data_IF_409885821545
#
_entry.id   IF_409885821545
#
_cell.length_a   1.000
_cell.length_b   1.000
_cell.length_c   1.000
_cell.angle_alpha   90.00
_cell.angle_beta   90.00
_cell.angle_gamma   90.00
#
_symmetry.space_group_name_H-M   'P 1'
#
loop_
_entity.id
_entity.type
_entity.pdbx_description
1 polymer ?
#
# COMPACT_ATOMS: atom_id res chain seq x y z
N UNK A 1 24.94 48.99 -23.78
CA UNK A 1 23.84 49.37 -25.37
C UNK A 1 22.91 48.07 -25.84
N UNK A 2 21.58 48.19 -25.28
CA UNK A 2 20.49 47.31 -25.20
C UNK A 2 19.99 47.77 -26.93
N UNK A 3 19.77 46.57 -27.20
CA UNK A 3 18.59 46.72 -28.71
C UNK A 3 17.97 45.12 -28.26
N UNK A 4 16.31 45.42 -28.43
CA UNK A 4 16.00 44.55 -28.38
C UNK A 4 15.15 44.57 -30.06
N UNK A 5 14.87 43.28 -30.34
CA UNK A 5 13.94 43.54 -31.48
C UNK A 5 12.44 43.02 -30.56
N UNK A 6 11.90 44.28 -30.87
CA UNK A 6 10.56 44.01 -30.61
C UNK A 6 9.59 43.22 -31.84
N UNK A 7 9.29 41.73 -31.20
CA UNK A 7 8.20 41.17 -32.40
C UNK A 7 6.60 41.23 -31.40
N UNK A 8 6.37 42.34 -31.89
CA UNK A 8 4.71 42.68 -31.56
C UNK A 8 3.53 41.55 -31.93
N UNK A 9 3.06 41.18 -30.48
CA UNK A 9 2.11 40.44 -30.76
C UNK A 9 0.58 40.84 -31.07
N UNK A 10 0.74 40.84 -32.29
CA UNK A 10 -0.87 41.89 -32.70
C UNK A 10 -1.82 40.42 -33.24
N UNK A 11 -2.05 40.07 -32.21
CA UNK A 11 -3.81 38.98 -32.47
C UNK A 11 -4.81 40.27 -33.04
N UNK A 12 -4.72 39.75 -34.43
CA UNK A 12 -6.14 39.86 -34.65
C UNK A 12 -7.37 39.02 -33.87
N UNK A 13 -8.31 39.35 -33.66
CA UNK A 13 -9.32 38.99 -33.11
C UNK A 13 -10.30 38.79 -34.29
N UNK A 14 -9.85 37.50 -34.75
CA UNK A 14 -10.63 36.90 -35.74
C UNK A 14 -10.96 35.65 -35.55
N UNK A 15 -12.23 34.59 -35.17
CA UNK A 15 -12.99 33.86 -35.22
C UNK A 15 -11.99 32.78 -35.24
N UNK A 16 -10.92 32.20 -34.23
CA UNK A 16 -10.38 30.92 -35.04
C UNK A 16 -11.58 29.91 -34.48
N UNK A 17 -11.48 29.56 -36.39
CA UNK A 17 -12.63 28.45 -36.41
C UNK A 17 -12.20 26.88 -35.45
N UNK A 18 -12.58 26.07 -35.20
CA UNK A 18 -11.72 24.61 -33.98
C UNK A 18 -10.96 24.26 -34.86
N UNK A 19 -11.38 24.03 -36.47
CA UNK A 19 -10.63 23.75 -37.77
C UNK A 19 -9.63 23.96 -37.71
N UNK A 20 -9.31 25.70 -37.25
CA UNK A 20 -8.47 25.98 -37.56
C UNK A 20 -7.02 26.21 -36.66
N UNK A 21 -7.56 25.45 -35.11
CA UNK A 21 -6.90 25.21 -34.26
C UNK A 21 -6.38 23.73 -34.19
N UNK A 22 -6.92 23.11 -34.96
CA UNK A 22 -7.02 21.42 -34.91
C UNK A 22 -5.64 21.70 -36.06
N UNK A 23 -6.00 22.33 -37.34
CA UNK A 23 -4.95 22.62 -38.07
C UNK A 23 -3.55 22.95 -37.64
N UNK A 24 -3.73 24.05 -36.91
CA UNK A 24 -2.13 24.37 -35.93
C UNK A 24 -2.04 23.18 -34.93
N UNK A 25 -2.81 22.44 -34.68
CA UNK A 25 -2.57 21.43 -33.76
C UNK A 25 -1.36 20.50 -34.56
N UNK A 26 -2.16 19.89 -35.69
CA UNK A 26 -1.99 18.68 -36.83
C UNK A 26 -0.58 19.04 -37.36
N UNK A 27 -0.32 20.74 -37.84
CA UNK A 27 0.78 20.88 -38.67
C UNK A 27 1.99 20.30 -38.24
N UNK A 28 2.83 19.57 -38.65
CA UNK A 28 4.20 19.25 -38.34
C UNK A 28 5.06 20.52 -38.53
N UNK A 29 5.51 20.42 -37.55
CA UNK A 29 6.37 22.04 -37.78
C UNK A 29 8.02 21.24 -38.19
N UNK A 30 7.66 21.43 -39.63
CA UNK A 30 8.33 21.24 -40.36
C UNK A 30 10.12 21.66 -40.35
N UNK A 31 10.67 20.99 -39.75
CA UNK A 31 12.04 21.83 -39.86
C UNK A 31 12.90 21.30 -41.16
N UNK A 32 14.26 21.97 -41.47
CA UNK A 32 14.07 21.85 -42.55
C UNK A 32 15.63 20.12 -41.99
N UNK A 33 15.75 20.11 -41.34
CA UNK A 33 16.69 19.12 -40.50
C UNK A 33 15.60 17.73 -40.89
N UNK A 34 15.42 16.77 -41.46
CA UNK A 34 14.51 15.81 -41.20
C UNK A 34 14.62 14.69 -40.18
N UNK A 35 15.75 14.90 -39.89
CA UNK A 35 15.88 14.51 -38.44
C UNK A 35 15.26 15.03 -37.27
N UNK A 36 15.15 16.32 -37.19
CA UNK A 36 14.59 17.19 -36.19
C UNK A 36 12.96 16.73 -36.26
N UNK A 37 12.66 16.89 -37.41
CA UNK A 37 11.13 16.63 -37.75
C UNK A 37 10.43 14.99 -37.45
N UNK A 38 11.80 14.50 -36.99
CA UNK A 38 11.56 12.57 -36.91
C UNK A 38 11.50 12.76 -35.10
N UNK A 39 12.34 13.49 -34.76
CA UNK A 39 12.74 13.83 -33.09
C UNK A 39 11.06 14.40 -32.72
N UNK A 40 10.67 15.33 -33.45
CA UNK A 40 9.48 16.26 -33.10
C UNK A 40 7.88 15.34 -33.24
N UNK A 41 8.17 14.22 -33.91
CA UNK A 41 6.81 13.47 -34.32
C UNK A 41 6.86 12.54 -32.98
N UNK A 42 8.17 11.73 -33.43
CA UNK A 42 8.70 10.47 -31.72
C UNK A 42 8.53 11.55 -30.63
N UNK A 43 9.08 12.50 -29.76
CA UNK A 43 8.64 13.62 -28.80
C UNK A 43 7.11 13.35 -28.76
N UNK A 44 6.33 13.91 -29.45
CA UNK A 44 4.55 14.04 -29.01
C UNK A 44 4.18 12.42 -29.18
N UNK A 45 4.14 11.65 -29.87
CA UNK A 45 3.71 10.19 -29.51
C UNK A 45 4.14 9.65 -27.98
N UNK A 46 5.44 9.95 -28.07
CA UNK A 46 6.02 9.15 -26.98
C UNK A 46 5.18 9.72 -25.48
N UNK A 47 5.62 11.00 -25.71
CA UNK A 47 5.02 12.10 -24.40
C UNK A 47 3.42 11.82 -24.06
N UNK A 48 2.35 11.24 -25.29
CA UNK A 48 1.43 10.75 -24.72
C UNK A 48 1.08 9.29 -23.59
N UNK A 49 1.66 8.39 -24.69
CA UNK A 49 2.15 7.23 -23.87
C UNK A 49 2.99 7.58 -22.88
N UNK A 50 4.00 7.94 -22.35
CA UNK A 50 4.24 8.32 -21.04
C UNK A 50 3.55 9.19 -19.98
N UNK A 51 2.63 9.81 -20.41
CA UNK A 51 1.69 10.12 -19.23
C UNK A 51 0.36 9.42 -18.86
N UNK A 52 -0.13 8.34 -19.79
CA UNK A 52 -0.64 7.34 -19.45
C UNK A 52 0.13 6.54 -18.82
N UNK A 53 1.02 6.16 -19.16
CA UNK A 53 1.90 4.92 -18.13
C UNK A 53 1.62 5.38 -16.80
N UNK A 54 2.62 6.60 -16.75
CA UNK A 54 2.65 7.59 -15.48
C UNK A 54 1.52 7.46 -14.72
N UNK A 55 0.61 8.13 -15.41
CA UNK A 55 -0.85 8.24 -14.59
C UNK A 55 -1.14 7.01 -14.02
N UNK A 56 -1.51 5.90 -15.13
CA UNK A 56 -1.96 4.60 -14.51
C UNK A 56 -1.25 4.00 -12.77
N UNK A 57 0.24 4.09 -13.18
CA UNK A 57 1.24 3.89 -11.92
C UNK A 57 1.09 4.62 -10.94
N UNK A 58 0.92 6.09 -11.07
CA UNK A 58 0.51 7.12 -10.01
C UNK A 58 -0.77 6.56 -9.30
N UNK A 59 -1.60 6.37 -10.16
CA UNK A 59 -3.03 6.11 -9.50
C UNK A 59 -2.93 4.90 -8.23
N UNK A 60 -2.60 3.72 -9.04
CA UNK A 60 -2.42 2.40 -8.23
C UNK A 60 -1.26 2.81 -7.31
N UNK A 61 -0.14 3.56 -7.07
CA UNK A 61 0.71 3.81 -6.01
C UNK A 61 -0.07 4.20 -4.42
N UNK A 62 -0.48 5.59 -5.26
CA UNK A 62 -1.50 6.49 -4.44
C UNK A 62 -2.72 5.39 -3.78
N UNK A 63 -3.46 4.74 -4.76
CA UNK A 63 -4.54 3.76 -3.54
C UNK A 63 -3.63 3.37 -2.62
N UNK A 64 -2.82 2.41 -3.37
CA UNK A 64 -1.79 1.22 -2.39
C UNK A 64 -1.68 2.57 -0.93
N UNK A 65 -0.69 3.35 -1.01
CA UNK A 65 -0.14 4.04 -0.18
C UNK A 65 -1.41 4.72 1.11
N UNK A 66 -2.57 4.77 0.36
CA UNK A 66 -3.88 5.53 0.95
C UNK A 66 -4.10 4.10 1.85
N UNK A 67 -4.41 2.83 1.06
CA UNK A 67 -4.58 1.97 1.82
C UNK A 67 -3.95 1.21 3.10
N UNK A 68 -2.36 1.15 2.64
CA UNK A 68 -1.54 1.12 4.06
C UNK A 68 -2.07 1.78 4.87
N UNK A 69 -1.86 2.99 5.45
CA UNK A 69 -1.97 3.85 6.06
C UNK A 69 -3.26 4.15 6.73
N UNK A 70 -4.25 3.69 6.60
CA UNK A 70 -5.89 3.00 6.65
C UNK A 70 -5.79 1.93 7.61
N UNK A 71 -5.00 1.00 7.06
CA UNK A 71 -4.76 -0.12 7.62
C UNK A 71 -3.68 -0.16 8.61
N UNK A 72 -2.58 0.49 8.68
CA UNK A 72 -1.56 0.72 9.45
C UNK A 72 -2.38 1.56 10.95
N UNK A 73 -3.34 2.34 10.93
CA UNK A 73 -4.03 2.84 11.94
C UNK A 73 -4.63 2.02 11.91
N UNK A 74 -6.07 1.72 11.89
CA UNK A 74 -6.76 0.14 12.80
C UNK A 74 -5.88 -0.52 13.02
N UNK A 75 -5.13 -0.98 12.50
CA UNK A 75 -3.71 -2.49 12.66
C UNK A 75 -3.31 -2.03 14.14
N UNK A 76 -2.69 -1.00 13.86
CA UNK A 76 -1.95 -0.19 15.56
C UNK A 76 -2.81 -0.24 16.53
N UNK A 77 -4.25 0.38 16.93
CA UNK A 77 -5.11 0.63 17.65
C UNK A 77 -5.27 -1.33 18.04
N UNK A 78 -5.41 -2.07 17.52
CA UNK A 78 -5.82 -3.02 18.21
C UNK A 78 -4.04 -4.16 18.57
N UNK A 79 -3.53 -3.54 17.68
CA UNK A 79 -2.07 -4.19 18.78
C UNK A 79 -1.98 -3.35 19.93
N UNK A 80 -1.83 -2.53 20.38
CA UNK A 80 -1.53 -1.24 21.48
C UNK A 80 -3.03 -2.24 21.99
N UNK A 81 -4.45 -2.50 21.89
CA UNK A 81 -4.87 -3.08 22.55
C UNK A 81 -4.21 -4.56 23.60
N UNK A 82 -4.18 -5.52 22.42
CA UNK A 82 -3.87 -6.45 22.46
C UNK A 82 -2.39 -6.85 23.36
N UNK A 83 -1.49 -5.68 22.85
CA UNK A 83 0.23 -5.83 23.58
C UNK A 83 -0.50 -5.61 25.45
N UNK A 84 -1.06 -4.61 25.71
CA UNK A 84 -1.59 -4.00 26.78
C UNK A 84 -1.73 -5.29 27.84
N UNK A 85 -2.91 -5.91 27.30
CA UNK A 85 -2.70 -7.43 27.96
C UNK A 85 -1.75 -8.45 27.82
N UNK A 86 -1.05 -8.48 27.11
CA UNK A 86 -0.10 -9.45 27.73
C UNK A 86 0.86 -8.99 28.37
N UNK A 87 1.10 -8.07 28.91
CA UNK A 87 1.60 -7.16 30.41
C UNK A 87 0.68 -7.57 31.65
N UNK A 88 1.26 -8.56 32.76
CA UNK A 88 0.40 -8.40 33.84
C UNK A 88 -0.36 -7.57 34.12
N UNK A 89 -1.44 -7.47 34.33
CA UNK A 89 -1.97 -6.32 34.87
C UNK A 89 -1.91 -5.74 36.26
N UNK A 90 -1.25 -4.73 36.79
CA UNK A 90 -0.43 -4.33 38.23
C UNK A 90 -1.88 -4.89 39.12
N UNK A 91 -3.04 -4.10 38.60
CA UNK A 91 -4.46 -4.38 39.18
C UNK A 91 -4.86 -5.92 39.44
N UNK A 92 -4.31 -6.46 39.05
CA UNK A 92 -4.56 -7.98 39.19
C UNK A 92 -3.25 -8.89 40.23
N UNK A 93 -2.20 -8.06 40.23
CA UNK A 93 -0.78 -8.70 40.97
C UNK A 93 -1.59 -7.93 42.70
N UNK A 94 -1.98 -6.45 42.66
CA UNK A 94 -2.71 -6.08 43.76
C UNK A 94 -4.10 -6.57 44.24
N UNK A 95 -5.06 -7.22 43.59
CA UNK A 95 -5.84 -8.23 43.74
C UNK A 95 -5.50 -9.34 44.16
N UNK A 96 -4.40 -10.13 43.98
CA UNK A 96 -4.17 -11.58 44.41
C UNK A 96 -3.16 -11.36 45.71
N UNK A 97 -2.84 -9.95 45.61
CA UNK A 97 -1.89 -9.90 47.14
C UNK A 97 -2.74 -9.44 48.05
N UNK A 98 -4.14 -8.81 48.48
CA UNK A 98 -5.37 -8.22 48.70
C UNK A 98 -5.66 -9.68 49.12
N UNK A 99 -5.59 -10.42 48.15
CA UNK A 99 -6.78 -12.09 48.66
C UNK A 99 -5.88 -12.77 49.35
N UNK A 100 -4.57 -12.72 49.33
CA UNK A 100 -3.78 -13.07 50.21
C UNK A 100 -3.28 -12.62 51.28
N UNK A 101 -3.33 -11.22 51.55
CA UNK A 101 -3.85 -10.59 53.06
C UNK A 101 -4.83 -11.30 53.56
N UNK A 102 -6.49 -11.36 53.14
CA UNK A 102 -7.48 -11.29 53.70
C UNK A 102 -7.42 -12.66 54.05
N UNK A 103 -6.89 -13.88 53.35
CA UNK A 103 -6.73 -15.21 53.57
C UNK A 103 -5.92 -15.53 55.16
N UNK A 104 -4.37 -14.90 55.13
CA UNK A 104 -3.73 -14.59 56.51
C UNK A 104 -4.95 -13.87 57.17
N UNK A 105 -4.94 -13.24 57.51
CA UNK A 105 -6.18 -12.24 58.34
C UNK A 105 -7.29 -12.96 58.79
N UNK A 106 -7.47 -13.72 58.05
CA UNK A 106 -9.45 -14.57 58.37
C UNK A 106 -8.55 -15.90 58.91
N UNK A 107 -7.08 -16.43 58.68
CA UNK A 107 -7.01 -17.56 59.03
C UNK A 107 -5.98 -17.05 60.13
N UNK A 108 -6.58 -16.63 61.82
CA UNK A 108 -6.09 -16.51 62.93
C UNK A 108 -5.11 -17.72 63.53
N UNK A 109 -5.06 -18.88 62.91
CA UNK A 109 -4.51 -20.07 63.37
C UNK A 109 -3.74 -20.86 62.16
N UNK A 110 -2.20 -21.13 62.16
CA UNK A 110 -1.43 -21.80 62.24
C UNK A 110 0.09 -20.27 61.98
N UNK A 111 1.22 -20.98 62.64
CA UNK A 111 2.27 -19.31 62.71
C UNK A 111 3.09 -19.89 61.39
N UNK A 112 2.87 -21.34 60.37
CA UNK A 112 3.90 -21.76 59.60
C UNK A 112 3.51 -21.80 58.23
N UNK A 113 2.48 -21.24 57.84
CA UNK A 113 1.98 -21.53 56.28
C UNK A 113 2.53 -19.91 55.82
N UNK A 114 3.48 -19.85 55.31
CA UNK A 114 3.28 -18.26 54.18
C UNK A 114 1.98 -18.59 52.94
N UNK A 115 1.48 -17.81 53.16
CA UNK A 115 0.42 -18.06 51.93
C UNK A 115 1.28 -17.92 50.96
N UNK A 116 0.89 -19.25 49.99
CA UNK A 116 1.77 -18.89 48.22
C UNK A 116 1.06 -17.80 47.29
N UNK A 117 1.70 -17.07 47.68
CA UNK A 117 0.77 -16.00 46.44
C UNK A 117 0.81 -16.07 44.75
N UNK A 118 -0.49 -17.03 44.77
CA UNK A 118 -0.27 -17.43 42.92
C UNK A 118 0.68 -16.24 42.20
N UNK A 119 2.10 -16.43 41.77
CA UNK A 119 2.64 -15.94 41.26
C UNK A 119 1.96 -16.44 39.78
N UNK A 120 1.45 -15.15 39.25
CA UNK A 120 0.97 -14.93 37.88
C UNK A 120 1.79 -15.75 37.08
N UNK A 121 0.60 -16.55 36.00
CA UNK A 121 1.26 -17.40 35.05
C UNK A 121 2.62 -16.88 34.71
N UNK A 122 3.33 -17.08 34.53
CA UNK A 122 5.07 -16.93 34.15
C UNK A 122 5.13 -16.82 32.52
N UNK A 123 4.32 -17.22 31.94
CA UNK A 123 4.06 -17.10 30.69
C UNK A 123 2.40 -17.07 29.98
N UNK A 124 2.54 -15.72 29.41
CA UNK A 124 0.89 -15.53 28.49
C UNK A 124 0.73 -17.14 27.88
N UNK A 125 -0.73 -17.13 27.80
CA UNK A 125 -0.89 -18.27 26.80
C UNK A 125 -0.93 -18.36 25.38
N UNK A 126 -0.20 -18.96 24.88
CA UNK A 126 0.21 -19.60 23.62
C UNK A 126 -0.82 -18.93 22.33
N UNK A 127 -1.91 -19.26 22.69
CA UNK A 127 -3.13 -18.64 21.39
C UNK A 127 -2.60 -17.21 21.84
N UNK A 128 -2.78 -16.63 22.62
CA UNK A 128 -2.31 -14.46 22.69
C UNK A 128 -1.05 -13.96 21.78
N UNK A 129 -0.55 -14.77 22.24
CA UNK A 129 1.37 -14.92 21.73
C UNK A 129 0.88 -15.11 20.32
N UNK A 130 0.38 -15.99 19.72
CA UNK A 130 0.30 -16.30 17.82
C UNK A 130 -0.50 -15.34 17.14
N UNK A 131 -1.59 -14.92 18.32
CA UNK A 131 -2.45 -13.69 17.68
C UNK A 131 -1.53 -12.68 17.60
N UNK A 132 -1.08 -12.01 18.72
CA UNK A 132 0.06 -11.26 18.81
C UNK A 132 0.94 -11.00 17.38
N UNK A 133 1.78 -11.82 17.15
CA UNK A 133 2.53 -12.00 16.35
C UNK A 133 1.90 -12.00 14.67
N UNK A 134 0.61 -12.35 14.77
CA UNK A 134 -0.11 -12.24 13.30
C UNK A 134 -0.36 -10.83 13.24
N UNK A 135 -0.92 -10.00 14.09
CA UNK A 135 -0.93 -8.99 14.55
C UNK A 135 0.08 -8.00 13.60
N UNK A 136 1.38 -7.81 14.44
CA UNK A 136 2.65 -7.56 13.92
C UNK A 136 3.14 -7.59 12.26
N UNK A 137 2.97 -9.45 12.57
CA UNK A 137 3.25 -9.64 10.72
C UNK A 137 2.58 -8.63 9.71
N UNK A 138 1.07 -8.65 10.22
CA UNK A 138 0.10 -7.97 9.20
C UNK A 138 0.65 -6.55 9.02
N UNK A 139 0.84 -5.92 10.17
CA UNK A 139 1.65 -4.44 10.06
C UNK A 139 2.58 -4.06 8.94
N UNK A 140 3.26 -5.22 9.67
CA UNK A 140 5.21 -5.16 8.72
C UNK A 140 4.95 -5.26 7.22
N UNK A 141 3.86 -6.28 6.75
CA UNK A 141 4.11 -6.58 5.75
C UNK A 141 3.10 -5.47 4.87
N UNK A 142 2.05 -4.09 5.79
CA UNK A 142 1.33 -3.40 5.14
C UNK A 142 2.80 -2.37 4.96
N UNK A 143 3.80 -1.82 6.20
CA UNK A 143 4.41 -0.87 5.92
C UNK A 143 5.39 -1.58 4.77
N UNK A 144 5.88 -2.48 4.55
CA UNK A 144 6.67 -3.09 3.49
C UNK A 144 5.68 -2.46 1.96
N UNK A 145 4.85 -2.84 2.04
CA UNK A 145 4.20 -2.70 0.89
C UNK A 145 3.78 -1.04 0.23
N UNK A 146 3.44 -0.26 1.82
CA UNK A 146 3.87 0.99 1.81
C UNK A 146 5.10 1.37 1.33
N UNK A 147 6.21 1.05 1.67
CA UNK A 147 7.90 1.58 1.36
C UNK A 147 8.13 1.27 0.00
N UNK A 148 7.59 0.18 -0.56
CA UNK A 148 8.03 -0.12 -1.82
C UNK A 148 7.08 0.57 -3.09
N UNK A 149 5.54 0.75 -2.50
CA UNK A 149 5.11 1.83 -3.27
C UNK A 149 5.60 3.55 -3.06
N UNK A 150 6.33 3.93 -1.81
CA UNK A 150 7.11 5.12 -2.08
C UNK A 150 8.24 5.16 -3.23
N UNK A 151 8.82 3.57 -2.93
CA UNK A 151 9.95 4.00 -4.43
C UNK A 151 9.70 3.86 -5.45
N UNK A 152 8.45 3.05 -5.91
CA UNK A 152 7.39 3.18 -7.37
C UNK A 152 7.62 4.59 -7.31
N UNK A 153 7.27 5.48 -6.95
CA UNK A 153 6.70 7.27 -7.04
C UNK A 153 8.04 7.76 -7.05
N UNK A 154 9.52 7.47 -6.40
CA UNK A 154 10.30 7.93 -6.78
C UNK A 154 10.76 7.55 -7.78
N UNK A 155 10.67 6.10 -8.76
CA UNK A 155 11.62 5.90 -9.77
C UNK A 155 10.53 6.62 -11.04
N UNK A 156 9.26 6.78 -10.44
CA UNK A 156 8.48 7.01 -11.38
C UNK A 156 8.63 8.49 -11.60
N UNK A 157 8.67 9.71 -10.87
CA UNK A 157 9.12 11.08 -10.61
C UNK A 157 10.74 11.11 -11.35
N UNK A 158 11.35 9.91 -11.17
CA UNK A 158 12.84 9.98 -11.65
C UNK A 158 12.71 9.75 -13.34
N UNK A 159 11.89 9.16 -13.96
CA UNK A 159 11.34 8.81 -15.25
C UNK A 159 10.61 10.19 -15.74
N UNK A 160 9.85 10.78 -15.13
CA UNK A 160 9.34 12.04 -15.81
C UNK A 160 10.53 13.17 -15.67
N UNK A 161 11.53 13.19 -15.31
CA UNK A 161 12.52 14.31 -15.22
C UNK A 161 13.56 14.03 -16.28
N UNK A 162 13.55 15.24 -17.07
CA UNK A 162 13.82 15.50 -18.65
C UNK A 162 15.45 15.95 -17.80
N UNK A 163 16.44 15.48 -18.48
CA UNK A 163 17.73 16.18 -18.62
C UNK A 163 18.09 17.78 -19.58
N UNK A 164 18.59 18.67 -19.42
CA UNK A 164 18.40 19.65 -20.39
C UNK A 164 19.20 18.76 -21.30
N UNK A 165 19.12 19.69 -22.53
CA UNK A 165 19.73 19.29 -23.87
C UNK A 165 18.96 20.05 -24.92
N UNK A 166 19.25 19.23 -26.35
CA UNK A 166 18.86 19.30 -27.26
C UNK A 166 17.43 18.70 -27.67
N UNK A 167 16.52 18.44 -28.46
CA UNK A 167 15.34 17.51 -28.71
C UNK A 167 16.28 16.27 -28.81
N UNK A 168 17.23 16.01 -29.54
CA UNK A 168 17.14 14.83 -29.73
C UNK A 168 18.12 13.95 -28.97
N UNK A 169 18.91 14.80 -27.92
CA UNK A 169 19.18 14.28 -27.19
C UNK A 169 18.52 13.52 -25.53
N UNK A 170 17.63 14.78 -25.40
CA UNK A 170 16.41 14.33 -24.66
C UNK A 170 15.47 13.18 -24.82
N UNK A 171 15.39 12.99 -26.44
CA UNK A 171 14.56 11.61 -26.87
C UNK A 171 14.78 10.26 -26.68
N UNK A 172 16.88 10.91 -27.01
CA UNK A 172 17.51 9.32 -26.52
C UNK A 172 17.36 8.92 -24.96
N UNK A 173 17.70 9.82 -24.26
CA UNK A 173 17.96 9.62 -22.86
C UNK A 173 16.57 9.19 -22.30
N UNK A 174 15.14 9.41 -23.09
CA UNK A 174 13.80 9.05 -22.49
C UNK A 174 13.59 7.68 -22.85
N UNK A 175 14.49 7.44 -24.01
CA UNK A 175 14.31 5.75 -24.72
C UNK A 175 15.08 4.85 -23.50
N UNK A 176 16.04 5.23 -23.43
CA UNK A 176 16.85 4.73 -22.67
C UNK A 176 16.41 3.89 -21.31
N UNK A 177 15.36 5.14 -20.96
CA UNK A 177 14.88 4.99 -19.26
C UNK A 177 13.38 4.10 -19.39
N UNK A 178 12.89 4.60 -20.74
CA UNK A 178 11.87 3.50 -20.99
C UNK A 178 12.36 1.92 -21.19
N UNK A 179 13.48 1.48 -22.21
CA UNK A 179 13.68 0.65 -21.79
C UNK A 179 14.42 -0.07 -21.23
N UNK A 180 14.84 0.54 -20.10
CA UNK A 180 15.57 0.39 -18.79
C UNK A 180 14.09 -0.05 -17.66
N UNK A 181 12.42 0.79 -17.91
CA UNK A 181 11.80 0.51 -17.05
C UNK A 181 11.44 -1.22 -17.79
N UNK A 182 11.46 -1.37 -18.87
CA UNK A 182 10.75 -2.42 -19.35
C UNK A 182 11.66 -3.51 -19.19
N UNK A 183 13.08 -3.58 -19.19
CA UNK A 183 14.11 -4.98 -19.15
C UNK A 183 14.67 -5.17 -17.10
N UNK A 184 13.78 -4.23 -16.28
CA UNK A 184 13.63 -4.34 -15.33
C UNK A 184 12.61 -4.84 -14.89
N UNK A 185 12.15 -5.87 -13.56
CA UNK A 185 10.63 -5.42 -13.10
C UNK A 185 10.06 -4.99 -12.13
N UNK A 186 10.02 -3.62 -12.48
CA UNK A 186 9.45 -2.68 -12.07
C UNK A 186 8.14 -2.96 -12.09
N UNK A 187 7.23 -3.45 -13.31
CA UNK A 187 6.06 -3.64 -13.26
C UNK A 187 5.32 -4.99 -12.08
N UNK A 188 6.32 -5.71 -11.96
CA UNK A 188 5.91 -7.11 -10.90
C UNK A 188 6.26 -6.30 -9.73
N UNK A 189 6.64 -5.85 -9.05
CA UNK A 189 6.97 -4.75 -7.99
C UNK A 189 5.83 -3.99 -7.96
N UNK A 190 4.97 -3.17 -8.46
CA UNK A 190 4.00 -2.39 -8.32
C UNK A 190 2.57 -3.85 -8.53
N UNK A 191 2.10 -4.60 -9.00
CA UNK A 191 1.50 -5.41 -9.25
C UNK A 191 1.16 -6.25 -7.77
N UNK A 192 2.42 -6.44 -7.74
CA UNK A 192 2.51 -7.00 -5.89
C UNK A 192 1.77 -6.45 -4.81
N UNK A 193 1.82 -5.07 -5.11
CA UNK A 193 1.40 -4.58 -3.56
C UNK A 193 -0.03 -4.91 -3.48
N UNK A 194 -0.92 -4.72 -4.20
CA UNK A 194 -2.61 -4.90 -3.62
C UNK A 194 -1.95 -6.30 -3.00
N UNK A 195 -1.60 -7.23 -3.86
CA UNK A 195 -1.68 -8.76 -3.35
C UNK A 195 -0.58 -8.83 -1.67
N UNK A 196 0.45 -7.94 -1.75
CA UNK A 196 0.69 -7.73 -0.13
C UNK A 196 -0.39 -7.08 0.91
N UNK A 197 -0.43 -6.05 0.48
CA UNK A 197 -2.12 -5.75 1.12
C UNK A 197 -2.88 -6.99 1.20
N UNK A 198 -3.50 -7.22 0.66
CA UNK A 198 -4.72 -8.25 0.90
C UNK A 198 -4.06 -9.39 1.80
N UNK A 199 -2.53 -9.66 2.04
CA UNK A 199 -2.39 -10.87 2.78
C UNK A 199 -2.24 -10.06 3.93
N UNK A 200 -1.91 -9.09 4.15
CA UNK A 200 -1.63 -8.36 5.38
C UNK A 200 -3.20 -8.63 5.90
N UNK A 201 -4.15 -8.46 5.04
CA UNK A 201 -5.13 -8.38 5.64
C UNK A 201 -5.89 -9.51 5.82
N UNK A 202 -5.57 -10.35 5.31
CA UNK A 202 -6.02 -11.73 5.64
C UNK A 202 -4.92 -12.59 7.53
N UNK A 203 -3.79 -11.71 7.50
CA UNK A 203 -3.31 -12.19 8.69
C UNK A 203 -3.93 -11.59 9.55
N UNK A 204 -4.35 -10.38 9.69
CA UNK A 204 -4.90 -9.47 10.94
C UNK A 204 -6.26 -10.28 11.17
N UNK A 205 -6.88 -10.43 10.06
CA UNK A 205 -8.42 -11.19 10.28
C UNK A 205 -8.52 -12.43 10.94
N UNK A 206 -7.31 -13.39 10.70
CA UNK A 206 -7.16 -15.00 11.28
C UNK A 206 -6.18 -14.00 12.73
N UNK A 207 -5.54 -13.17 13.04
CA UNK A 207 -4.94 -12.87 14.33
C UNK A 207 -5.80 -12.09 15.21
N UNK A 208 -6.91 -11.68 14.35
CA UNK A 208 -8.56 -10.64 15.38
C UNK A 208 -9.21 -12.08 15.70
N UNK A 209 -9.85 -13.46 14.60
CA UNK A 209 -10.37 -14.08 14.81
C UNK A 209 -9.47 -15.24 15.93
N UNK A 210 -8.83 -15.35 15.76
CA UNK A 210 -7.78 -16.38 16.78
C UNK A 210 -7.88 -15.30 18.83
N UNK A 211 -7.43 -14.20 18.80
CA UNK A 211 -8.02 -13.74 19.97
C UNK A 211 -9.17 -13.40 20.30
N UNK A 212 -10.01 -13.12 19.31
CA UNK A 212 -11.74 -12.89 20.27
C UNK A 212 -11.96 -14.41 20.56
N UNK A 213 -11.37 -15.57 20.04
CA UNK A 213 -12.05 -17.07 19.95
C UNK A 213 -11.45 -17.14 21.51
N UNK A 214 -10.25 -16.46 21.80
CA UNK A 214 -9.79 -16.83 23.25
C UNK A 214 -10.58 -16.18 24.29
N UNK A 215 -11.40 -15.34 24.31
CA UNK A 215 -12.14 -14.05 25.21
C UNK A 215 -13.80 -14.58 24.64
N UNK A 216 -14.18 -14.27 23.65
CA UNK A 216 -15.55 -14.48 23.55
C UNK A 216 -16.06 -14.97 22.19
N UNK A 217 -16.18 -16.24 22.21
CA UNK A 217 -16.56 -17.41 21.04
C UNK A 217 -17.83 -16.59 20.06
N UNK A 218 -18.78 -16.07 20.88
CA UNK A 218 -19.91 -15.73 20.01
C UNK A 218 -19.75 -14.28 19.15
N UNK A 219 -18.62 -13.61 19.49
CA UNK A 219 -17.97 -12.90 18.43
C UNK A 219 -16.85 -13.07 17.81
N UNK A 220 -16.39 -13.84 18.31
CA UNK A 220 -15.53 -14.72 17.34
C UNK A 220 -16.13 -15.86 16.15
N UNK A 221 -16.80 -16.03 16.65
CA UNK A 221 -17.93 -16.93 15.30
C UNK A 221 -18.37 -15.79 14.05
N UNK A 222 -19.12 -14.91 14.53
CA UNK A 222 -19.36 -13.73 13.66
C UNK A 222 -18.33 -13.18 13.03
N UNK A 223 -16.81 -12.70 13.37
CA UNK A 223 -15.64 -12.73 13.10
C UNK A 223 -15.59 -13.66 11.56
N UNK A 224 -15.18 -15.12 12.41
CA UNK A 224 -14.42 -16.35 11.30
C UNK A 224 -15.68 -16.38 10.01
N UNK A 225 -17.55 -16.19 10.58
CA UNK A 225 -18.35 -16.20 9.34
C UNK A 225 -17.78 -14.94 8.57
N UNK A 226 -17.67 -13.60 8.67
CA UNK A 226 -17.75 -12.87 7.84
C UNK A 226 -16.45 -12.59 6.74
N UNK A 227 -15.20 -13.29 8.07
CA UNK A 227 -14.05 -13.67 7.29
C UNK A 227 -14.07 -14.67 6.41
N UNK A 228 -14.56 -15.60 6.25
CA UNK A 228 -14.56 -17.22 5.39
C UNK A 228 -15.66 -16.26 4.53
N UNK A 229 -16.51 -16.12 4.39
CA UNK A 229 -17.11 -15.09 3.13
C UNK A 229 -16.46 -14.58 2.60
N UNK A 230 -15.95 -13.68 3.19
CA UNK A 230 -15.03 -12.96 2.24
C UNK A 230 -13.87 -13.52 1.52
N UNK A 231 -13.10 -14.46 2.24
CA UNK A 231 -11.79 -15.24 1.61
C UNK A 231 -12.88 -16.45 0.73
N UNK A 232 -14.06 -16.86 0.76
CA UNK A 232 -14.77 -17.60 -0.19
C UNK A 232 -14.95 -16.65 -1.76
N UNK A 233 -15.20 -15.50 -1.40
CA UNK A 233 -15.84 -14.77 -2.61
C UNK A 233 -14.43 -14.61 -3.15
N UNK A 234 -13.44 -14.21 -2.52
CA UNK A 234 -11.83 -13.81 -3.25
C UNK A 234 -11.59 -14.91 -4.10
N UNK A 235 -11.63 -16.34 -3.63
CA UNK A 235 -11.01 -17.43 -4.03
C UNK A 235 -12.24 -17.55 -5.02
N UNK A 236 -13.42 -17.63 -5.19
CA UNK A 236 -14.48 -17.24 -6.50
C UNK A 236 -13.94 -16.63 -7.20
N UNK A 237 -13.60 -15.48 -7.38
CA UNK A 237 -13.27 -14.55 -8.36
C UNK A 237 -12.10 -15.07 -8.75
N UNK A 238 -10.88 -15.48 -7.95
CA UNK A 238 -9.34 -16.60 -8.79
C UNK A 238 -10.07 -17.36 -9.88
N UNK A 239 -10.64 -18.19 -8.95
CA UNK A 239 -11.50 -20.16 -9.90
C UNK A 239 -11.74 -19.07 -11.18
N UNK A 240 -13.08 -18.17 -10.76
CA UNK A 240 -13.49 -17.67 -12.28
C UNK A 240 -12.86 -17.19 -13.08
N UNK A 241 -11.30 -16.29 -12.84
CA UNK A 241 -10.39 -15.72 -13.72
C UNK A 241 -9.80 -16.78 -14.37
N UNK A 242 -9.77 -17.81 -13.67
CA UNK A 242 -8.85 -19.42 -14.36
C UNK A 242 -9.49 -20.10 -15.36
N UNK A 243 -11.06 -20.04 -15.32
CA UNK A 243 -11.90 -20.35 -15.96
C UNK A 243 -12.28 -19.92 -17.32
N UNK A 244 -12.43 -18.61 -17.35
CA UNK A 244 -12.47 -17.85 -18.47
C UNK A 244 -11.13 -16.75 -18.76
N UNK A 245 -10.61 -17.32 -19.68
CA UNK A 245 -9.44 -16.21 -20.50
C UNK A 245 -10.60 -14.86 -20.72
N UNK A 246 -11.81 -15.05 -20.79
CA UNK A 246 -12.89 -13.81 -21.34
C UNK A 246 -13.24 -12.38 -20.10
N UNK A 247 -12.53 -12.99 -18.87
CA UNK A 247 -13.39 -12.25 -17.69
C UNK A 247 -12.64 -10.79 -17.15
N UNK A 248 -12.97 -9.83 -17.02
CA UNK A 248 -13.00 -8.91 -16.61
C UNK A 248 -11.94 -8.84 -15.34
N UNK A 249 -11.59 -10.07 -14.48
CA UNK A 249 -11.28 -9.94 -13.32
C UNK A 249 -9.81 -10.77 -13.20
N UNK A 250 -9.10 -10.25 -14.19
CA UNK A 250 -7.73 -10.81 -14.01
C UNK A 250 -6.88 -10.43 -12.82
N UNK A 251 -6.61 -11.37 -11.87
CA UNK A 251 -5.37 -10.82 -10.70
C UNK A 251 -4.43 -11.08 -11.50
N UNK A 252 -3.15 -10.71 -10.78
CA UNK A 252 -1.68 -11.16 -10.93
C UNK A 252 -1.20 -12.34 -10.44
N UNK A 253 -2.52 -13.27 -9.72
CA UNK A 253 -2.51 -14.40 -9.36
C UNK A 253 -3.31 -15.02 -10.37
N UNK A 254 -4.09 -14.52 -11.18
CA UNK A 254 -4.89 -15.69 -12.06
C UNK A 254 -4.34 -15.90 -13.28
#
# INVERSE_FOLDING_TARGET
MFDAPHHQYCWPLRKCSFQDALRAFFQPIKSDDPRLDFYTIYKREATDYDVDYVKKYDEDLNTTLIFAGLFSAVSSAFVIDIYSKLQPDPNDQTVALLRAILLTLNSSAIPNEVPTVPTAPENPPGEIVTATALLFASLLISLLAAFIAMLGKQWLNRYLRHAGGSTIERCGDRQLKCDGLRKWPFHIFIESLPVMLQAALLLLACGLCRYMASINIPIAAVLIGLTSLGVLFYVGIIVTGAYSYACPFQTPAS
#
